data_IF_720177102559
#
_entry.id   IF_720177102559
#
_cell.length_a   1.000
_cell.length_b   1.000
_cell.length_c   1.000
_cell.angle_alpha   90.00
_cell.angle_beta   90.00
_cell.angle_gamma   90.00
#
_symmetry.space_group_name_H-M   'P 1'
#
loop_
_entity.id
_entity.type
_entity.pdbx_description
1 polymer ?
#
# COMPACT_ATOMS: atom_id res chain seq x y z
N UNK A 1 3.18 -8.83 5.63
CA UNK A 1 4.24 -8.20 3.98
C UNK A 1 3.87 -6.69 4.47
N UNK A 2 5.15 -5.99 4.45
CA UNK A 2 5.90 -4.57 4.63
C UNK A 2 5.18 -3.88 3.36
N UNK A 3 5.22 -4.47 2.38
CA UNK A 3 4.67 -3.78 1.19
C UNK A 3 3.36 -3.72 0.81
N UNK A 4 2.52 -4.70 1.39
CA UNK A 4 0.89 -4.30 1.63
C UNK A 4 -0.06 -3.71 2.69
N UNK A 5 0.74 -3.70 3.73
CA UNK A 5 0.28 -3.04 5.36
C UNK A 5 1.25 -1.45 5.22
N UNK A 6 0.87 -0.74 5.75
CA UNK A 6 1.89 0.65 6.49
C UNK A 6 2.15 0.65 7.89
N UNK A 7 1.40 -0.55 8.50
CA UNK A 7 2.60 -1.02 9.95
C UNK A 7 2.16 -2.44 10.24
N UNK A 8 3.05 -3.19 10.00
CA UNK A 8 3.20 -4.71 9.82
C UNK A 8 3.00 -4.55 11.55
N UNK A 9 2.14 -5.86 11.57
CA UNK A 9 1.37 -6.17 13.69
C UNK A 9 2.59 -7.48 13.56
N UNK A 10 2.91 -8.00 12.43
CA UNK A 10 3.92 -9.09 12.73
C UNK A 10 5.16 -8.85 12.07
N UNK A 11 6.63 -9.31 13.12
CA UNK A 11 7.24 -9.49 12.90
C UNK A 11 7.71 -10.71 12.01
N UNK A 12 8.46 -10.83 10.38
CA UNK A 12 8.69 -11.89 9.75
C UNK A 12 10.07 -12.45 9.51
N UNK A 13 10.51 -13.58 10.26
CA UNK A 13 12.44 -13.93 10.21
C UNK A 13 12.19 -14.88 8.77
N UNK A 14 12.88 -15.16 7.98
CA UNK A 14 12.99 -15.71 6.68
C UNK A 14 12.03 -14.70 5.53
N UNK A 15 11.62 -15.86 5.19
CA UNK A 15 11.06 -15.72 3.37
C UNK A 15 9.96 -15.53 3.62
N UNK A 16 8.79 -14.36 3.76
CA UNK A 16 7.35 -14.74 3.52
C UNK A 16 6.49 -14.02 2.01
N UNK A 17 7.43 -14.47 0.97
CA UNK A 17 7.15 -13.71 -0.48
C UNK A 17 7.68 -12.40 -0.67
N UNK A 18 7.67 -12.24 -1.80
CA UNK A 18 8.16 -11.20 -2.59
C UNK A 18 6.65 -10.23 -2.85
N UNK A 19 7.82 -8.77 -3.59
CA UNK A 19 6.78 -7.68 -3.71
C UNK A 19 6.18 -8.38 -5.46
N UNK A 20 6.99 -8.70 -6.44
CA UNK A 20 6.48 -9.49 -6.92
C UNK A 20 5.81 -10.79 -7.18
N UNK A 21 5.73 -11.09 -6.53
CA UNK A 21 4.35 -11.88 -6.06
C UNK A 21 5.21 -13.73 -5.93
N UNK A 22 6.65 -13.77 -5.54
CA UNK A 22 6.92 -15.20 -5.27
C UNK A 22 6.44 -15.31 -4.15
N UNK A 23 6.21 -16.74 -4.16
CA UNK A 23 4.89 -17.43 -2.93
C UNK A 23 6.06 -17.31 -1.65
N UNK A 24 5.84 -17.85 -0.23
CA UNK A 24 6.27 -17.40 0.84
C UNK A 24 7.29 -18.75 1.29
N UNK A 25 8.19 -19.16 1.51
CA UNK A 25 9.08 -20.51 1.96
C UNK A 25 8.76 -21.00 2.81
N UNK A 26 8.53 -22.37 3.12
CA UNK A 26 7.52 -23.20 3.81
C UNK A 26 8.16 -22.64 5.01
N UNK A 27 7.10 -23.18 5.77
CA UNK A 27 6.64 -22.51 7.68
C UNK A 27 7.86 -23.09 8.61
N UNK A 28 8.33 -24.34 8.48
CA UNK A 28 9.67 -24.96 9.10
C UNK A 28 11.23 -23.29 9.08
N UNK A 29 10.87 -22.97 7.93
CA UNK A 29 11.88 -22.19 7.49
C UNK A 29 12.20 -20.63 7.84
N UNK A 30 10.54 -20.42 8.25
CA UNK A 30 10.28 -18.97 9.18
C UNK A 30 10.00 -18.95 10.47
N UNK A 31 10.61 -17.34 10.73
CA UNK A 31 10.23 -17.51 12.42
C UNK A 31 9.02 -16.54 12.44
N UNK A 32 8.25 -16.14 13.68
CA UNK A 32 7.42 -14.86 13.55
C UNK A 32 6.89 -14.45 15.11
N UNK A 33 6.86 -13.11 15.19
CA UNK A 33 6.58 -12.70 16.21
C UNK A 33 5.70 -11.58 16.01
N UNK A 34 5.40 -11.38 17.16
CA UNK A 34 4.60 -10.01 17.49
C UNK A 34 5.70 -8.55 17.71
N UNK A 35 5.42 -7.86 16.65
CA UNK A 35 5.76 -6.44 16.47
C UNK A 35 5.69 -5.79 17.99
N UNK A 36 6.32 -5.25 18.40
CA UNK A 36 6.20 -4.14 19.68
C UNK A 36 4.80 -3.01 19.59
N UNK A 37 4.51 -2.34 18.49
CA UNK A 37 3.23 -1.75 18.41
C UNK A 37 2.33 -2.66 18.56
N UNK A 38 2.21 -3.84 18.10
CA UNK A 38 1.10 -4.70 18.24
C UNK A 38 0.64 -5.34 19.70
N UNK A 39 1.85 -5.28 20.28
CA UNK A 39 1.96 -5.99 21.87
C UNK A 39 1.08 -4.34 22.49
N UNK A 40 2.02 -3.40 22.83
CA UNK A 40 1.39 -1.89 23.45
C UNK A 40 0.26 -1.51 22.63
N UNK A 41 -0.03 -1.53 21.46
CA UNK A 41 -1.24 -0.94 21.49
C UNK A 41 -2.66 -1.93 20.64
N UNK A 42 -2.62 -3.40 20.48
CA UNK A 42 -3.79 -4.33 20.19
C UNK A 42 -3.75 -4.81 21.59
N UNK A 43 -2.92 -5.27 22.06
CA UNK A 43 -3.12 -6.65 23.31
C UNK A 43 -3.24 -5.78 24.50
N UNK A 44 -2.55 -4.70 24.73
CA UNK A 44 -2.20 -4.39 26.20
C UNK A 44 -3.26 -3.99 27.19
N UNK A 45 -4.64 -4.23 26.31
CA UNK A 45 -5.92 -4.00 27.24
C UNK A 45 -6.84 -5.47 26.97
N UNK A 46 -6.16 -6.13 26.74
CA UNK A 46 -6.65 -7.54 26.55
C UNK A 46 -7.47 -7.67 28.07
N UNK A 47 -6.61 -7.67 29.18
CA UNK A 47 -6.72 -8.30 30.55
C UNK A 47 -7.40 -7.15 31.26
N UNK A 48 -8.07 -5.93 30.74
CA UNK A 48 -8.90 -5.00 31.65
C UNK A 48 -10.47 -4.96 31.42
N UNK A 49 -10.96 -5.97 30.78
CA UNK A 49 -12.48 -6.38 30.67
C UNK A 49 -13.05 -5.28 29.60
N UNK A 50 -12.51 -4.85 28.74
CA UNK A 50 -12.69 -4.09 28.17
C UNK A 50 -13.43 -4.01 26.68
N UNK A 51 -13.15 -5.58 26.11
CA UNK A 51 -13.93 -6.09 25.06
C UNK A 51 -14.95 -7.56 25.23
N UNK A 52 -15.58 -7.85 24.81
CA UNK A 52 -16.46 -9.55 25.31
C UNK A 52 -15.13 -10.07 24.97
N UNK A 53 -15.41 -11.08 25.32
CA UNK A 53 -15.04 -12.85 24.80
C UNK A 53 -15.59 -13.81 24.62
N UNK A 54 -15.64 -14.54 23.62
CA UNK A 54 -16.51 -15.27 23.08
C UNK A 54 -15.50 -17.06 23.46
N UNK A 55 -16.44 -18.24 23.23
CA UNK A 55 -15.24 -19.35 23.12
C UNK A 55 -14.81 -19.77 22.15
N UNK A 56 -13.63 -20.20 21.88
CA UNK A 56 -12.60 -20.57 20.89
C UNK A 56 -14.01 -21.62 19.89
N UNK A 57 -13.11 -22.15 18.82
CA UNK A 57 -14.08 -23.42 17.80
C UNK A 57 -14.12 -24.31 18.80
N UNK A 58 -13.28 -24.87 19.83
CA UNK A 58 -13.56 -26.56 20.43
C UNK A 58 -13.98 -25.87 21.90
N UNK A 59 -14.26 -24.81 22.49
CA UNK A 59 -14.72 -24.11 23.34
C UNK A 59 -13.53 -24.52 24.51
N UNK A 60 -12.58 -24.73 24.26
CA UNK A 60 -11.27 -25.06 25.37
C UNK A 60 -10.72 -23.88 25.73
N UNK A 61 -10.87 -22.90 25.13
CA UNK A 61 -10.32 -21.30 25.65
C UNK A 61 -11.01 -20.47 25.26
N UNK A 62 -11.43 -19.19 25.58
CA UNK A 62 -11.83 -17.95 25.28
C UNK A 62 -10.70 -16.90 23.96
N UNK A 63 -11.44 -16.84 23.48
CA UNK A 63 -11.06 -15.57 22.61
C UNK A 63 -11.88 -14.43 22.64
N UNK A 64 -11.23 -12.76 22.56
CA UNK A 64 -11.40 -12.08 22.08
C UNK A 64 -12.47 -11.95 20.63
N UNK A 65 -13.62 -10.98 20.85
CA UNK A 65 -14.81 -10.77 19.85
C UNK A 65 -14.24 -9.79 18.78
N UNK A 66 -13.74 -8.75 19.59
CA UNK A 66 -12.33 -8.04 18.50
C UNK A 66 -11.47 -7.84 20.08
N UNK A 67 -10.27 -6.94 19.16
CA UNK A 67 -8.93 -6.40 19.93
C UNK A 67 -9.51 -5.19 20.44
N UNK A 68 -8.55 -4.81 21.34
CA UNK A 68 -8.97 -3.84 22.15
C UNK A 68 -8.18 -2.56 21.50
N UNK A 69 -8.05 -2.22 20.54
CA UNK A 69 -7.15 -1.55 19.79
C UNK A 69 -7.28 0.06 20.20
N UNK A 70 -5.97 0.65 20.35
CA UNK A 70 -5.99 2.12 20.87
C UNK A 70 -5.66 2.94 19.69
N UNK A 71 -5.91 2.80 18.74
CA UNK A 71 -5.77 3.43 17.24
C UNK A 71 -6.71 2.96 16.23
N UNK A 72 -7.29 3.70 15.56
CA UNK A 72 -8.16 3.48 14.27
C UNK A 72 -7.89 2.84 13.47
N UNK A 73 -6.90 1.07 13.62
CA UNK A 73 -6.28 1.08 12.62
C UNK A 73 -7.00 0.88 11.29
N UNK A 74 -8.07 0.61 11.28
CA UNK A 74 -9.14 0.64 10.00
C UNK A 74 -8.29 1.75 9.07
N UNK A 75 -7.83 2.58 9.47
CA UNK A 75 -7.53 4.00 8.85
C UNK A 75 -6.09 3.84 8.24
N UNK A 76 -5.27 3.38 9.14
CA UNK A 76 -3.93 3.24 9.27
C UNK A 76 -3.60 1.73 8.37
N UNK A 77 -4.13 0.76 8.50
CA UNK A 77 -4.09 -0.40 7.40
C UNK A 77 -4.64 -0.55 6.52
N UNK A 78 -5.97 0.10 6.34
CA UNK A 78 -6.54 -0.26 5.68
C UNK A 78 -7.57 -1.51 5.62
N UNK A 79 -8.76 -2.27 5.40
CA UNK A 79 -9.39 -3.07 5.17
C UNK A 79 -9.82 -3.60 3.48
N UNK A 80 -9.74 -4.85 3.05
CA UNK A 80 -10.29 -5.24 1.58
C UNK A 80 -11.17 -6.79 2.64
N UNK A 81 -12.13 -6.31 2.42
CA UNK A 81 -13.29 -8.06 2.39
C UNK A 81 -14.14 -8.14 1.05
N UNK A 82 -14.80 -9.00 0.62
CA UNK A 82 -15.32 -9.45 0.10
C UNK A 82 -16.49 -10.72 0.89
N UNK A 83 -18.03 -9.93 0.83
CA UNK A 83 -19.30 -10.98 1.06
C UNK A 83 -19.90 -11.06 0.22
N UNK A 84 -21.08 -11.72 0.52
CA UNK A 84 -22.24 -11.62 -0.63
C UNK A 84 -22.83 -10.32 -0.59
N UNK A 85 -23.24 -9.76 -1.36
CA UNK A 85 -23.90 -8.34 -1.73
C UNK A 85 -23.17 -6.95 -1.73
N UNK A 86 -21.61 -7.76 -1.00
CA UNK A 86 -20.99 -6.07 -0.27
C UNK A 86 -19.45 -6.52 -0.98
N UNK A 87 -18.45 -5.54 -1.03
CA UNK A 87 -16.96 -6.09 -0.75
C UNK A 87 -16.64 -4.39 -0.22
N UNK A 88 -15.53 -4.40 0.52
CA UNK A 88 -14.99 -2.98 1.16
C UNK A 88 -13.15 -3.34 0.79
N UNK A 89 -12.98 -1.36 0.32
CA UNK A 89 -11.37 -1.52 0.17
C UNK A 89 -11.13 -0.33 0.71
N UNK A 90 -10.68 -0.44 1.71
CA UNK A 90 -10.60 0.78 2.73
C UNK A 90 -8.75 1.43 2.40
N UNK A 91 -7.95 2.07 1.82
CA UNK A 91 -7.20 2.44 1.58
C UNK A 91 -6.32 2.77 2.87
N UNK A 92 -5.10 2.14 3.09
CA UNK A 92 -3.84 2.74 4.76
C UNK A 92 -3.94 4.01 4.17
N UNK A 93 -3.93 4.60 5.59
CA UNK A 93 -3.25 6.47 5.87
C UNK A 93 -2.03 6.34 6.62
N UNK A 94 -1.46 7.63 6.50
CA UNK A 94 -0.34 7.86 7.42
C UNK A 94 -0.64 7.64 8.86
N UNK A 95 -0.42 7.04 9.63
CA UNK A 95 0.46 6.78 11.24
C UNK A 95 0.02 8.08 11.46
N UNK A 96 0.71 9.25 11.48
CA UNK A 96 0.79 10.68 12.31
C UNK A 96 0.09 11.47 11.57
N UNK A 97 -0.69 11.66 10.18
CA UNK A 97 -1.65 11.89 10.33
C UNK A 97 -3.03 11.64 10.99
N UNK A 98 -3.04 10.04 11.02
CA UNK A 98 -4.68 9.63 11.66
C UNK A 98 -4.29 10.10 13.12
N UNK A 99 -3.18 10.47 14.03
CA UNK A 99 -3.03 10.42 15.33
C UNK A 99 -3.76 12.33 15.09
N UNK A 100 -3.37 12.76 14.75
CA UNK A 100 -3.60 14.52 14.44
C UNK A 100 -4.89 14.41 14.35
N UNK A 101 -5.51 14.03 13.43
CA UNK A 101 -7.10 13.86 12.92
C UNK A 101 -7.81 13.68 14.07
N UNK A 102 -7.62 12.34 15.23
CA UNK A 102 -7.54 11.92 16.18
C UNK A 102 -7.82 13.05 17.61
N UNK A 103 -6.49 13.37 17.70
CA UNK A 103 -6.15 14.86 18.29
C UNK A 103 -7.77 15.86 18.28
N UNK A 104 -8.12 16.28 16.65
CA UNK A 104 -8.74 17.36 16.67
C UNK A 104 -9.96 17.03 16.33
N UNK A 105 -10.57 15.67 16.59
CA UNK A 105 -11.53 15.29 17.10
C UNK A 105 -12.16 15.08 18.87
N UNK A 106 -11.07 14.44 19.26
CA UNK A 106 -10.85 14.78 20.76
C UNK A 106 -11.26 15.86 21.29
N UNK A 107 -10.73 17.22 20.46
CA UNK A 107 -11.11 18.51 21.03
C UNK A 107 -11.84 18.90 20.26
N UNK A 108 -12.88 18.43 19.25
CA UNK A 108 -13.89 19.16 18.43
C UNK A 108 -14.44 18.03 17.70
N UNK A 109 -15.49 17.19 18.76
CA UNK A 109 -16.28 16.13 17.98
C UNK A 109 -17.58 15.97 16.89
N UNK A 110 -17.99 17.67 16.44
CA UNK A 110 -18.48 18.11 15.57
C UNK A 110 -17.85 18.46 14.40
N UNK A 111 -16.16 17.90 14.70
CA UNK A 111 -15.44 18.56 13.17
C UNK A 111 -15.95 17.86 11.77
N UNK A 112 -15.92 18.57 10.78
CA UNK A 112 -16.64 17.84 9.85
C UNK A 112 -15.58 17.01 8.80
N UNK A 113 -15.79 16.06 8.04
CA UNK A 113 -14.97 15.52 7.06
C UNK A 113 -13.93 16.38 6.53
N UNK A 114 -14.42 17.37 6.43
CA UNK A 114 -13.66 18.23 5.40
C UNK A 114 -12.47 18.98 6.70
N UNK A 115 -12.86 19.29 7.42
CA UNK A 115 -11.90 19.66 8.94
C UNK A 115 -11.15 18.74 9.11
N UNK A 116 -11.21 17.33 9.37
CA UNK A 116 -10.38 16.32 9.20
C UNK A 116 -9.43 15.88 8.53
N UNK A 117 -10.12 16.13 7.10
CA UNK A 117 -9.24 16.23 6.06
C UNK A 117 -7.66 17.05 6.20
N UNK A 118 -7.68 18.13 6.76
CA UNK A 118 -7.00 19.71 6.97
C UNK A 118 -5.93 18.61 7.61
N UNK A 119 -5.89 17.41 8.61
CA UNK A 119 -4.68 16.68 9.53
C UNK A 119 -4.35 15.53 8.34
N UNK A 120 -5.50 14.62 8.08
CA UNK A 120 -5.42 13.30 7.29
C UNK A 120 -5.53 13.71 5.21
N UNK A 121 -4.78 13.90 5.07
CA UNK A 121 -4.95 14.68 3.46
C UNK A 121 -5.71 13.62 2.55
N UNK A 122 -5.03 12.20 2.71
CA UNK A 122 -5.94 11.39 1.24
C UNK A 122 -4.96 9.93 2.54
N UNK A 123 -5.33 9.19 0.96
CA UNK A 123 -4.49 7.40 1.80
C UNK A 123 -2.79 7.66 1.37
N UNK A 124 -1.83 6.48 2.57
CA UNK A 124 -0.83 6.73 2.02
C UNK A 124 0.03 5.44 1.72
N UNK A 125 -0.06 4.48 0.72
CA UNK A 125 0.15 3.29 0.12
C UNK A 125 1.59 2.78 0.86
N UNK A 126 1.77 1.72 0.95
CA UNK A 126 3.32 1.42 1.61
C UNK A 126 4.22 1.76 0.19
N UNK A 127 3.41 1.38 -0.84
CA UNK A 127 4.38 1.23 -2.37
C UNK A 127 4.39 2.61 -3.00
N UNK A 128 3.60 3.68 -2.44
CA UNK A 128 3.99 5.07 -2.91
C UNK A 128 3.23 5.65 -3.98
N UNK A 129 3.27 6.40 -4.73
CA UNK A 129 2.14 6.77 -6.25
C UNK A 129 1.75 8.13 -6.00
N UNK A 130 1.18 8.58 -6.90
CA UNK A 130 0.73 9.78 -6.39
C UNK A 130 -0.97 9.82 -6.44
N UNK A 131 -1.86 10.58 -5.93
CA UNK A 131 -3.52 10.19 -6.12
C UNK A 131 -3.42 11.46 -7.46
N UNK A 132 -3.88 11.09 -8.15
CA UNK A 132 -4.38 12.38 -9.24
C UNK A 132 -5.90 12.86 -9.16
N UNK A 133 -6.53 12.29 -8.92
CA UNK A 133 -8.15 12.41 -8.03
C UNK A 133 -8.18 13.05 -7.31
N UNK A 134 -7.78 13.58 -6.59
CA UNK A 134 -7.24 14.27 -5.38
C UNK A 134 -8.74 15.18 -4.72
N UNK A 135 -9.29 15.69 -5.96
CA UNK A 135 -10.34 16.76 -5.60
C UNK A 135 -11.86 15.90 -5.51
N UNK A 136 -11.70 14.48 -5.68
CA UNK A 136 -12.86 13.74 -5.43
C UNK A 136 -12.71 13.28 -3.78
N UNK A 137 -11.35 13.00 -3.02
CA UNK A 137 -11.62 12.87 -2.01
C UNK A 137 -12.71 13.35 -0.80
N UNK A 138 -12.55 14.66 -1.05
CA UNK A 138 -13.96 14.67 0.20
C UNK A 138 -15.16 14.29 0.29
N UNK A 139 -15.83 13.66 -1.67
CA UNK A 139 -16.65 13.14 -1.18
C UNK A 139 -16.83 11.90 -1.02
N UNK A 140 -15.49 11.18 -0.99
CA UNK A 140 -15.10 9.71 -1.43
C UNK A 140 -15.12 9.29 0.38
N UNK A 141 -14.93 10.28 1.32
CA UNK A 141 -14.76 10.39 2.42
C UNK A 141 -15.92 10.25 2.73
N UNK A 142 -16.71 11.50 2.75
CA UNK A 142 -18.05 11.40 3.28
C UNK A 142 -19.20 10.51 2.37
N UNK A 143 -19.13 9.89 1.70
CA UNK A 143 -20.01 8.88 1.28
C UNK A 143 -19.58 7.60 1.42
N UNK A 144 -18.45 6.78 2.16
CA UNK A 144 -18.14 5.53 1.89
C UNK A 144 -17.87 5.10 0.44
N UNK A 145 -18.00 5.75 -0.67
CA UNK A 145 -18.02 4.98 -1.99
C UNK A 145 -16.95 5.84 -2.93
N UNK A 146 -16.48 5.39 -3.78
CA UNK A 146 -15.80 6.06 -5.22
C UNK A 146 -14.57 5.70 -5.76
N UNK A 147 -13.62 5.52 -6.31
CA UNK A 147 -12.58 5.79 -6.95
C UNK A 147 -11.75 6.35 -6.74
N UNK A 148 -10.32 5.94 -6.00
CA UNK A 148 -9.05 6.49 -6.31
C UNK A 148 -7.90 6.24 -7.24
N UNK A 149 -7.78 7.14 -8.02
CA UNK A 149 -6.84 6.66 -9.01
C UNK A 149 -5.25 7.10 -8.58
N UNK A 150 -4.34 5.85 -9.01
CA UNK A 150 -2.74 6.39 -8.36
C UNK A 150 -1.98 6.10 -9.48
N UNK A 151 -1.04 7.04 -9.57
CA UNK A 151 -0.48 7.27 -10.68
C UNK A 151 0.88 6.52 -10.16
N UNK A 152 2.25 5.76 -10.54
CA UNK A 152 3.32 5.61 -10.21
C UNK A 152 4.31 6.74 -10.30
N UNK A 153 5.72 6.95 -9.81
CA UNK A 153 6.40 7.98 -9.79
C UNK A 153 7.74 7.22 -10.79
N UNK A 154 7.50 8.29 -11.86
CA UNK A 154 8.81 7.60 -12.87
C UNK A 154 9.95 9.03 -12.69
N UNK A 155 11.06 8.83 -12.63
CA UNK A 155 12.65 9.58 -12.37
C UNK A 155 13.48 9.31 -13.40
N UNK A 156 13.98 10.58 -14.40
CA UNK A 156 14.83 10.66 -14.98
C UNK A 156 16.09 10.23 -14.71
N UNK A 157 16.71 9.62 -14.80
CA UNK A 157 18.05 9.71 -14.74
C UNK A 157 18.96 9.68 -15.45
N UNK A 158 19.80 10.59 -15.68
CA UNK A 158 21.14 11.01 -16.88
C UNK A 158 21.91 9.58 -16.91
N UNK A 159 22.25 9.56 -18.12
CA UNK A 159 23.23 8.58 -18.67
C UNK A 159 23.95 9.23 -18.92
N UNK A 160 25.54 8.29 -19.16
CA UNK A 160 26.37 8.70 -19.99
C UNK A 160 26.17 8.92 -21.63
N UNK A 161 27.05 9.88 -22.25
CA UNK A 161 26.88 9.89 -23.58
C UNK A 161 25.61 10.16 -24.35
N UNK A 162 24.61 10.89 -23.65
CA UNK A 162 23.45 11.72 -23.40
C UNK A 162 22.48 10.69 -23.86
N UNK A 163 22.34 9.18 -23.24
CA UNK A 163 21.45 8.77 -22.70
C UNK A 163 20.95 8.65 -21.69
N UNK A 164 19.43 8.77 -21.56
CA UNK A 164 18.74 9.01 -20.40
C UNK A 164 18.07 7.42 -19.89
N UNK A 165 17.57 6.93 -18.89
CA UNK A 165 17.19 5.86 -17.92
C UNK A 165 15.86 6.65 -17.38
N UNK A 166 14.50 6.21 -17.82
CA UNK A 166 13.49 6.31 -16.83
C UNK A 166 13.50 5.17 -15.95
N UNK A 167 12.95 5.87 -14.53
CA UNK A 167 13.50 4.68 -13.01
C UNK A 167 12.00 5.02 -12.62
N UNK A 168 11.00 3.59 -12.62
CA UNK A 168 10.21 3.84 -11.79
C UNK A 168 10.49 3.16 -10.13
N UNK A 169 10.13 4.72 -9.36
CA UNK A 169 10.53 4.01 -7.99
C UNK A 169 9.31 3.75 -7.20
N UNK A 170 8.31 4.42 -7.39
CA UNK A 170 7.04 3.87 -7.03
C UNK A 170 6.04 3.35 -8.37
N UNK A 171 4.79 2.49 -7.49
CA UNK A 171 4.03 1.96 -8.01
C UNK A 171 2.36 2.53 -7.13
N UNK A 172 1.57 1.99 -8.25
CA UNK A 172 0.05 1.63 -7.70
C UNK A 172 -0.13 -0.01 -7.00
N UNK A 173 -0.81 0.36 -5.78
CA UNK A 173 -1.12 -0.59 -4.68
C UNK A 173 -1.60 -1.63 -5.37
N UNK A 174 -2.15 -1.50 -6.69
CA UNK A 174 -3.00 -2.38 -7.62
C UNK A 174 -1.99 -3.19 -8.31
N UNK A 175 -0.31 -3.05 -8.20
CA UNK A 175 -0.02 -3.68 -9.03
C UNK A 175 1.09 -4.46 -8.43
N UNK A 176 1.02 -4.91 -7.17
CA UNK A 176 1.71 -5.80 -6.47
C UNK A 176 1.70 -6.67 -7.15
N UNK A 177 2.49 -7.94 -6.77
CA UNK A 177 2.52 -9.22 -7.09
C UNK A 177 2.49 -9.86 -8.77
N UNK A 178 1.85 -10.54 -9.31
CA UNK A 178 1.89 -10.78 -10.75
C UNK A 178 1.58 -9.76 -11.49
N UNK A 179 0.84 -8.71 -11.25
CA UNK A 179 0.92 -7.07 -12.00
C UNK A 179 1.81 -6.94 -12.54
N UNK A 180 3.18 -7.15 -12.02
CA UNK A 180 4.42 -6.51 -12.15
C UNK A 180 5.21 -7.09 -13.20
N UNK A 181 5.01 -8.30 -13.30
CA UNK A 181 5.97 -9.11 -14.41
C UNK A 181 4.87 -9.09 -15.74
N UNK A 182 3.61 -8.52 -15.50
CA UNK A 182 2.40 -8.47 -16.30
C UNK A 182 2.46 -6.85 -17.31
N UNK A 183 2.74 -6.13 -16.14
CA UNK A 183 3.33 -4.56 -16.86
C UNK A 183 4.62 -4.55 -17.53
N UNK A 184 5.60 -5.57 -17.33
CA UNK A 184 7.09 -6.07 -17.75
C UNK A 184 6.54 -6.15 -19.46
N UNK A 185 6.03 -7.33 -19.20
CA UNK A 185 5.20 -7.87 -20.66
C UNK A 185 4.83 -7.42 -21.73
N UNK A 186 3.66 -6.43 -20.80
CA UNK A 186 2.96 -5.48 -21.69
C UNK A 186 3.80 -4.46 -22.53
N UNK A 187 5.28 -3.62 -21.95
CA UNK A 187 5.91 -2.83 -22.30
C UNK A 187 6.98 -3.43 -23.30
N UNK A 188 7.31 -4.80 -22.77
CA UNK A 188 7.67 -5.36 -24.22
C UNK A 188 7.53 -5.49 -25.11
N UNK A 189 5.95 -6.05 -25.25
CA UNK A 189 5.00 -6.30 -26.31
C UNK A 189 4.78 -4.72 -27.26
N UNK A 190 5.00 -3.70 -26.57
CA UNK A 190 4.80 -2.79 -27.69
C UNK A 190 6.07 -1.93 -28.06
N UNK A 191 7.20 -2.11 -27.29
CA UNK A 191 8.54 -2.43 -28.26
C UNK A 191 8.77 -3.19 -29.30
N UNK A 192 8.69 -4.49 -28.97
CA UNK A 192 8.44 -5.70 -30.17
C UNK A 192 7.48 -5.14 -31.45
N UNK A 193 6.35 -4.39 -30.85
CA UNK A 193 5.36 -4.10 -31.97
C UNK A 193 5.54 -2.98 -32.60
N UNK A 194 6.69 -2.21 -32.22
CA UNK A 194 7.35 -1.08 -32.83
C UNK A 194 6.52 0.24 -32.35
N UNK A 195 4.93 0.17 -31.49
CA UNK A 195 4.44 1.67 -30.83
C UNK A 195 5.40 2.15 -30.09
N UNK A 196 6.29 1.71 -29.12
CA UNK A 196 7.27 2.21 -28.17
C UNK A 196 8.90 2.34 -29.18
N UNK A 197 9.18 3.19 -29.83
CA UNK A 197 10.69 2.63 -30.65
C UNK A 197 11.69 3.06 -29.91
N UNK A 198 11.36 4.15 -28.57
CA UNK A 198 12.77 5.19 -27.58
C UNK A 198 13.14 4.40 -26.46
N UNK A 199 12.13 3.19 -25.96
CA UNK A 199 12.80 2.46 -25.42
C UNK A 199 13.57 1.36 -25.86
N UNK A 200 14.93 1.24 -25.24
CA UNK A 200 15.77 -0.01 -25.90
C UNK A 200 15.81 -0.83 -24.92
N UNK A 201 15.57 -0.96 -23.45
CA UNK A 201 15.82 -2.12 -22.60
C UNK A 201 14.63 -1.97 -21.42
N UNK A 202 14.19 -2.83 -20.83
CA UNK A 202 13.72 -2.80 -19.59
C UNK A 202 13.93 -4.22 -18.25
N UNK A 203 14.51 -3.35 -17.02
CA UNK A 203 14.96 -4.44 -16.43
C UNK A 203 14.14 -4.22 -14.92
N UNK A 204 13.85 -5.16 -14.11
CA UNK A 204 13.32 -5.21 -12.94
C UNK A 204 14.54 -5.45 -11.81
N UNK A 205 15.06 -3.99 -11.60
CA UNK A 205 15.94 -3.77 -10.01
C UNK A 205 15.43 -4.08 -8.79
N UNK A 206 14.30 -3.89 -8.93
CA UNK A 206 13.23 -4.38 -7.39
C UNK A 206 14.52 -4.96 -6.16
N UNK A 207 14.03 -4.38 -5.57
CA UNK A 207 14.89 -5.44 -4.29
C UNK A 207 13.58 -5.05 -3.20
N UNK A 208 14.24 -4.35 -1.74
CA UNK A 208 13.41 -3.55 -0.63
C UNK A 208 12.48 -2.38 -1.07
N UNK A 209 13.32 -2.15 -2.41
CA UNK A 209 12.85 -0.89 -3.06
C UNK A 209 12.35 -0.82 -4.21
N UNK A 210 11.63 -0.44 -4.70
CA UNK A 210 10.83 -0.61 -5.95
C UNK A 210 11.76 -0.11 -7.12
N UNK A 211 12.21 -0.37 -8.04
CA UNK A 211 13.24 -0.04 -9.25
C UNK A 211 13.24 -0.63 -10.20
N UNK A 212 12.40 -0.18 -11.73
CA UNK A 212 12.35 -0.28 -12.44
C UNK A 212 12.59 0.29 -13.62
N UNK A 213 13.75 -0.08 -14.15
CA UNK A 213 14.81 0.78 -15.50
C UNK A 213 14.48 0.25 -16.78
N UNK A 214 14.22 1.32 -17.43
CA UNK A 214 13.54 1.77 -19.08
C UNK A 214 14.82 2.53 -19.46
N UNK A 215 16.01 1.71 -19.86
CA UNK A 215 16.33 2.48 -20.99
C UNK A 215 16.49 3.12 -22.15
N UNK A 216 16.61 4.09 -22.67
CA UNK A 216 16.21 4.86 -23.34
C UNK A 216 17.16 5.42 -24.68
N UNK A 217 16.86 5.26 -25.90
CA UNK A 217 17.92 5.69 -27.06
C UNK A 217 17.99 7.27 -27.01
N UNK A 218 19.49 7.68 -27.10
CA UNK A 218 19.65 9.18 -27.37
C UNK A 218 18.63 9.71 -27.72
N UNK A 219 18.46 11.18 -27.32
CA UNK A 219 17.46 12.40 -27.28
C UNK A 219 15.99 11.56 -27.52
N UNK A 220 15.50 10.28 -27.02
CA UNK A 220 14.25 9.81 -26.72
C UNK A 220 13.27 10.87 -26.32
N UNK A 221 11.92 10.67 -26.70
CA UNK A 221 11.18 11.42 -25.88
C UNK A 221 10.40 11.13 -24.98
N UNK A 222 11.07 11.86 -23.81
CA UNK A 222 10.60 11.41 -22.49
C UNK A 222 8.99 11.71 -21.94
N UNK A 223 8.39 13.08 -22.44
CA UNK A 223 7.14 13.01 -21.73
C UNK A 223 6.57 12.25 -22.76
N UNK A 224 6.23 11.94 -24.10
CA UNK A 224 5.57 11.55 -24.52
C UNK A 224 5.56 9.51 -23.84
N UNK A 225 6.41 9.22 -23.69
CA UNK A 225 7.31 7.43 -22.87
C UNK A 225 6.09 7.48 -21.62
N UNK A 226 6.17 8.47 -20.96
CA UNK A 226 5.44 9.08 -19.47
C UNK A 226 4.03 8.67 -19.70
N UNK A 227 3.81 9.36 -21.24
CA UNK A 227 2.18 9.51 -21.50
C UNK A 227 1.56 8.06 -22.25
N UNK A 228 2.15 7.26 -22.32
CA UNK A 228 2.03 6.13 -22.73
C UNK A 228 1.66 4.70 -22.01
#
# INVERSE_FOLDING_TARGET
QDFKKGKTLVDGHGNFGSIEGDGAAAMRYTEARLEKLTQEVFLADLDKDVVDFLPNFDETEKEPEVLPVRIPNLLVNGADGIAVGMATSIPPHNLGEVVDAVKAYMKNNEISVKGLMRYMKGPDFPTGGIVINKDELPQIYKTGSGKIRIRGKVEVEEGKNGKSKLVITQIPYTMIGANIGKFLNDICALIESKQITDITDITNESKEEIRIVLELKKNADIENIKNI
#
